data_IF_158741485100
#
_entry.id   IF_158741485100
#
_cell.length_a   1.000
_cell.length_b   1.000
_cell.length_c   1.000
_cell.angle_alpha   90.00
_cell.angle_beta   90.00
_cell.angle_gamma   90.00
#
_symmetry.space_group_name_H-M   'P 1'
#
loop_
_entity.id
_entity.type
_entity.pdbx_description
1 polymer ?
#
# COMPACT_ATOMS: atom_id res chain seq x y z
N UNK A 1 23.35 -23.48 12.68
CA UNK A 1 22.79 -23.43 11.79
C UNK A 1 23.14 -21.79 11.42
N UNK A 2 24.20 -22.46 10.25
CA UNK A 2 25.51 -21.65 9.96
C UNK A 2 24.35 -19.86 9.36
N UNK A 3 24.75 -18.71 9.98
CA UNK A 3 24.90 -17.85 9.26
C UNK A 3 25.50 -16.89 8.53
N UNK A 4 24.93 -17.19 6.93
CA UNK A 4 26.07 -16.79 5.58
C UNK A 4 25.72 -15.44 5.86
N UNK A 5 26.73 -14.03 6.16
CA UNK A 5 26.31 -12.83 5.49
C UNK A 5 26.53 -12.44 4.05
N UNK A 6 25.88 -12.03 3.30
CA UNK A 6 25.59 -11.68 1.76
C UNK A 6 25.41 -9.98 2.22
N UNK A 7 26.77 -9.54 0.94
CA UNK A 7 26.63 -8.22 0.53
C UNK A 7 25.71 -8.04 0.03
N UNK A 8 25.04 -7.07 -0.47
CA UNK A 8 23.91 -6.52 -1.19
C UNK A 8 24.21 -6.70 -2.89
N UNK A 9 25.63 -6.14 -2.83
CA UNK A 9 26.44 -6.08 -4.19
C UNK A 9 26.46 -7.49 -5.16
N UNK A 10 26.39 -8.45 -4.16
CA UNK A 10 26.53 -9.77 -5.41
C UNK A 10 24.95 -10.47 -5.72
N UNK A 11 24.24 -9.38 -5.20
CA UNK A 11 22.46 -9.71 -5.52
C UNK A 11 22.29 -9.49 -6.99
N UNK A 12 21.81 -10.70 -8.18
CA UNK A 12 21.32 -10.46 -9.35
C UNK A 12 19.88 -10.07 -9.65
N UNK A 13 19.53 -11.06 -8.75
CA UNK A 13 17.64 -10.73 -8.77
C UNK A 13 17.23 -11.21 -7.19
N UNK A 14 16.16 -10.25 -7.24
CA UNK A 14 15.42 -9.77 -5.57
C UNK A 14 14.38 -10.07 -6.01
N UNK A 15 13.36 -10.76 -5.21
CA UNK A 15 11.96 -11.42 -5.17
C UNK A 15 12.02 -10.74 -3.64
N UNK A 16 10.50 -9.78 -3.89
CA UNK A 16 9.65 -9.57 -2.60
C UNK A 16 8.35 -10.62 -2.51
N UNK A 17 7.78 -10.74 -1.28
CA UNK A 17 6.98 -11.50 -1.17
C UNK A 17 5.89 -11.34 -0.24
N UNK A 18 4.98 -10.57 -0.50
CA UNK A 18 3.66 -10.12 0.68
C UNK A 18 3.26 -10.93 1.85
N UNK A 19 3.79 -12.11 1.95
CA UNK A 19 3.78 -12.93 2.89
C UNK A 19 4.37 -12.86 4.26
N UNK A 20 6.05 -12.12 4.05
CA UNK A 20 6.83 -12.09 4.96
C UNK A 20 7.20 -10.59 5.10
N UNK A 21 7.20 -9.82 6.41
CA UNK A 21 7.70 -8.98 6.61
C UNK A 21 9.48 -9.18 6.60
N UNK A 22 10.32 -8.37 6.39
CA UNK A 22 11.66 -8.46 6.72
C UNK A 22 12.05 -9.36 6.07
N UNK A 23 11.83 -10.24 5.16
CA UNK A 23 12.86 -11.53 4.51
C UNK A 23 12.43 -10.86 2.81
N UNK A 24 13.51 -11.30 2.27
CA UNK A 24 13.47 -11.52 1.06
C UNK A 24 14.26 -12.32 -0.08
N UNK A 25 13.56 -12.50 -1.00
CA UNK A 25 14.46 -13.88 -1.96
C UNK A 25 15.31 -13.21 -2.83
N UNK A 26 16.15 -13.95 -3.12
CA UNK A 26 17.79 -13.10 -3.94
C UNK A 26 17.94 -14.57 -4.64
N UNK A 27 19.07 -14.43 -5.66
CA UNK A 27 19.97 -15.12 -6.79
C UNK A 27 21.16 -14.11 -7.02
N UNK A 28 22.65 -14.73 -6.19
CA UNK A 28 23.32 -14.50 -7.02
C UNK A 28 23.61 -14.77 -8.48
N UNK A 29 23.26 -15.28 -9.07
CA UNK A 29 23.54 -15.88 -10.51
C UNK A 29 22.05 -15.71 -11.06
N UNK A 30 22.03 -15.60 -12.69
CA UNK A 30 20.73 -15.98 -13.13
C UNK A 30 20.58 -17.46 -13.60
N UNK A 31 21.60 -18.42 -13.38
CA UNK A 31 21.43 -19.44 -13.35
C UNK A 31 21.16 -20.59 -12.48
N UNK A 32 20.77 -19.66 -11.30
CA UNK A 32 20.64 -20.03 -10.26
C UNK A 32 19.20 -20.80 -10.34
N UNK A 33 18.68 -22.07 -10.10
CA UNK A 33 17.34 -22.40 -10.19
C UNK A 33 16.45 -21.82 -8.86
N UNK A 34 17.03 -22.57 -7.97
CA UNK A 34 16.50 -21.86 -6.67
C UNK A 34 16.69 -20.47 -6.29
N UNK A 35 15.87 -20.26 -5.24
CA UNK A 35 15.87 -18.37 -4.59
C UNK A 35 16.45 -18.55 -3.24
N UNK A 36 17.38 -17.79 -2.89
CA UNK A 36 17.82 -18.16 -1.11
C UNK A 36 17.14 -16.74 -0.68
N UNK A 37 16.47 -17.39 0.75
CA UNK A 37 16.04 -16.37 1.45
C UNK A 37 17.03 -15.42 2.41
N UNK A 38 16.80 -14.52 2.70
CA UNK A 38 17.90 -13.55 3.44
C UNK A 38 16.49 -12.95 4.56
N UNK A 39 17.00 -13.46 5.91
CA UNK A 39 15.79 -12.73 6.95
C UNK A 39 16.93 -11.63 7.84
N UNK A 40 16.30 -10.51 7.42
CA UNK A 40 16.68 -9.26 8.11
C UNK A 40 16.87 -9.70 9.86
N UNK A 41 17.84 -9.42 10.64
CA UNK A 41 17.81 -10.13 11.80
C UNK A 41 17.97 -9.09 12.71
N UNK A 42 17.93 -7.57 12.43
CA UNK A 42 18.25 -6.37 13.02
C UNK A 42 18.05 -5.21 12.35
N UNK A 43 17.13 -4.55 11.86
CA UNK A 43 16.02 -3.45 11.91
C UNK A 43 16.38 -2.64 12.78
N UNK A 44 16.99 -1.47 13.49
CA UNK A 44 17.27 -0.82 14.83
C UNK A 44 16.45 -0.77 15.08
N UNK A 45 16.20 -0.43 16.30
CA UNK A 45 15.12 -0.28 17.38
C UNK A 45 14.13 1.25 16.89
N UNK A 46 14.91 1.71 16.14
CA UNK A 46 14.26 3.47 15.89
C UNK A 46 12.61 3.15 15.02
N UNK A 47 13.00 1.80 13.82
CA UNK A 47 12.14 1.26 12.84
C UNK A 47 10.94 0.60 13.68
N UNK A 48 10.20 1.04 14.67
CA UNK A 48 8.80 0.60 14.80
C UNK A 48 8.22 -0.01 13.83
N UNK A 49 7.98 -1.13 13.20
CA UNK A 49 7.38 -1.88 12.30
C UNK A 49 6.16 -1.30 12.23
N UNK A 50 5.46 -0.92 11.37
CA UNK A 50 4.23 -0.32 10.96
C UNK A 50 2.99 -1.48 11.31
N UNK A 51 3.45 -2.77 12.20
CA UNK A 51 2.56 -3.69 11.50
C UNK A 51 1.32 -3.95 12.32
N UNK A 52 1.20 -2.55 13.34
CA UNK A 52 -0.01 -1.78 14.19
C UNK A 52 -0.21 -0.53 14.40
N UNK A 53 -0.05 0.06 12.92
CA UNK A 53 -0.88 1.58 12.95
C UNK A 53 -2.12 1.04 13.62
N UNK A 54 -2.72 1.57 14.55
CA UNK A 54 -3.59 2.11 15.30
C UNK A 54 -4.07 3.75 14.81
N UNK A 55 -4.69 3.67 13.37
CA UNK A 55 -5.44 4.73 13.01
C UNK A 55 -6.66 4.94 13.96
N UNK A 56 -6.63 6.25 14.49
CA UNK A 56 -7.87 6.47 14.95
C UNK A 56 -8.57 7.24 14.12
N UNK A 57 -10.40 6.88 13.58
CA UNK A 57 -10.80 7.72 13.28
C UNK A 57 -11.15 9.04 13.76
N UNK A 58 -10.84 9.93 12.53
CA UNK A 58 -11.22 11.65 12.83
C UNK A 58 -11.81 11.66 12.96
N UNK A 59 -12.92 11.39 12.06
CA UNK A 59 -14.58 11.69 11.83
C UNK A 59 -15.80 10.52 12.62
N UNK A 60 -16.15 10.70 12.95
CA UNK A 60 -17.56 9.69 13.81
C UNK A 60 -18.48 9.67 12.77
N UNK A 61 -18.81 10.35 11.77
CA UNK A 61 -19.78 9.98 10.92
C UNK A 61 -19.61 10.49 9.55
N UNK A 62 -19.97 10.66 8.53
CA UNK A 62 -19.80 11.25 7.53
C UNK A 62 -20.36 12.48 7.57
N UNK A 63 -19.36 13.03 6.71
CA UNK A 63 -19.27 15.03 6.66
C UNK A 63 -20.94 15.22 5.70
N UNK A 64 -21.49 15.52 6.46
CA UNK A 64 -22.61 15.94 5.69
C UNK A 64 -21.77 17.40 3.98
N UNK A 65 -22.85 17.05 2.82
CA UNK A 65 -22.46 17.55 1.77
C UNK A 65 -23.06 18.62 1.79
N UNK A 66 -22.36 19.96 1.80
CA UNK A 66 -22.82 21.45 1.75
C UNK A 66 -23.94 21.76 0.76
N UNK A 67 -25.07 22.34 0.50
CA UNK A 67 -25.50 22.94 -0.64
C UNK A 67 -25.06 23.38 -1.79
N UNK A 68 -23.71 24.07 -1.36
CA UNK A 68 -23.19 23.85 -2.46
C UNK A 68 -22.06 23.71 -3.42
N UNK A 69 -21.87 22.37 -2.54
CA UNK A 69 -20.96 21.17 -2.61
C UNK A 69 -21.80 20.19 -3.98
N UNK A 70 -23.52 20.10 -3.06
CA UNK A 70 -24.36 19.28 -3.98
C UNK A 70 -24.63 19.70 -5.47
N UNK A 71 -25.30 21.25 -5.46
CA UNK A 71 -25.27 21.80 -6.44
C UNK A 71 -23.99 21.92 -7.84
N UNK A 72 -22.63 21.89 -7.15
CA UNK A 72 -21.69 21.66 -8.29
C UNK A 72 -21.23 20.49 -8.59
N UNK A 73 -21.88 19.60 -7.81
CA UNK A 73 -21.55 17.84 -8.11
C UNK A 73 -22.70 17.79 -9.11
N UNK A 74 -23.37 17.81 -9.20
CA UNK A 74 -25.01 17.85 -9.86
C UNK A 74 -24.67 19.01 -11.35
N UNK A 75 -23.80 19.93 -11.08
CA UNK A 75 -23.45 20.30 -12.07
C UNK A 75 -22.42 19.61 -13.29
N UNK A 76 -21.52 19.56 -12.66
CA UNK A 76 -20.01 18.24 -13.39
C UNK A 76 -21.31 17.05 -14.03
N UNK A 77 -22.02 16.70 -13.40
CA UNK A 77 -22.86 15.42 -14.11
C UNK A 77 -23.57 15.69 -15.15
N UNK A 78 -24.13 17.12 -15.40
CA UNK A 78 -25.31 17.96 -15.96
C UNK A 78 -24.17 18.21 -17.31
N UNK A 79 -22.61 18.62 -16.75
CA UNK A 79 -21.71 18.27 -18.08
C UNK A 79 -21.05 17.24 -18.53
N UNK A 80 -21.58 16.22 -17.86
CA UNK A 80 -20.93 14.86 -18.66
C UNK A 80 -19.26 14.67 -18.43
N UNK A 81 -18.95 15.57 -16.70
CA UNK A 81 -17.10 15.58 -16.28
C UNK A 81 -17.69 14.70 -15.41
N UNK A 82 -18.03 13.78 -15.11
CA UNK A 82 -18.55 12.55 -14.24
C UNK A 82 -19.42 11.85 -14.34
N UNK A 83 -19.69 10.62 -14.01
CA UNK A 83 -20.35 9.46 -14.69
C UNK A 83 -21.65 10.16 -14.66
N UNK A 84 -22.53 9.87 -15.19
CA UNK A 84 -24.46 10.06 -14.71
C UNK A 84 -24.75 8.91 -13.90
N UNK A 85 -24.30 8.17 -13.61
CA UNK A 85 -24.87 6.88 -12.36
C UNK A 85 -24.39 7.80 -11.32
N UNK A 86 -23.75 8.67 -10.98
CA UNK A 86 -24.26 8.79 -9.23
C UNK A 86 -24.94 10.09 -9.34
N UNK A 87 -26.00 10.54 -10.33
CA UNK A 87 -27.33 11.63 -10.66
C UNK A 87 -28.20 11.38 -9.63
N UNK A 88 -28.64 9.95 -9.41
CA UNK A 88 -29.52 9.45 -8.33
C UNK A 88 -28.96 9.79 -7.03
N UNK A 89 -27.92 9.59 -6.39
CA UNK A 89 -27.08 9.16 -5.23
C UNK A 89 -27.08 10.49 -5.16
N UNK A 90 -26.89 12.08 -5.70
CA UNK A 90 -26.77 13.26 -5.07
C UNK A 90 -28.19 14.11 -5.39
N UNK A 91 -29.05 13.88 -5.90
CA UNK A 91 -30.36 14.02 -5.98
C UNK A 91 -30.90 13.80 -4.43
N UNK A 92 -30.48 12.85 -4.03
CA UNK A 92 -31.41 12.09 -2.81
C UNK A 92 -30.68 11.95 -1.65
N UNK A 93 -29.57 13.01 -1.61
CA UNK A 93 -28.64 12.90 -0.64
C UNK A 93 -28.94 14.24 0.33
#
# INVERSE_FOLDING_TARGET
MDKETLKLGDVKILKESNDFNYCFSYKTSYEDTQFKTVIIDKIGKTRNTANNISVKKVYREKIPICEKKKKGLLDLIRKNTVPRFYKLFFENL
#
